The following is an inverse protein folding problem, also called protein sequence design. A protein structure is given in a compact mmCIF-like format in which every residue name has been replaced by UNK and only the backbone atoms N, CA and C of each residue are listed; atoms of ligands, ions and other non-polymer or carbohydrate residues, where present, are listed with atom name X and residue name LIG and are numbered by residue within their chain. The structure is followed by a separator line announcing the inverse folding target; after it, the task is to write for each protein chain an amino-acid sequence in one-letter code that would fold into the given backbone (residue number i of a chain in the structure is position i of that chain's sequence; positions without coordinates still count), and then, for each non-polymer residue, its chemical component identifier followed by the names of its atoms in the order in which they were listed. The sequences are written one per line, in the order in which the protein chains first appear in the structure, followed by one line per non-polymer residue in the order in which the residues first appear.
data_IF_975747115624
#
_entry.id   IF_975747115624
#
_cell.length_a   1.000
_cell.length_b   1.000
_cell.length_c   1.000
_cell.angle_alpha   90.00
_cell.angle_beta   90.00
_cell.angle_gamma   90.00
#
_symmetry.space_group_name_H-M   'P 1'
#
loop_
_entity.id
_entity.type
_entity.pdbx_description
1 polymer ?
#
# COMPACT_ATOMS: atom_id res chain seq x y z
N UNK A 1 -14.63 4.52 9.35
CA UNK A 1 -13.89 4.11 10.04
C UNK A 1 -11.95 4.07 9.32
N UNK A 2 -12.00 3.77 8.38
CA UNK A 2 -10.72 3.78 7.54
C UNK A 2 -10.78 5.14 6.52
N UNK A 3 -9.91 5.73 6.40
CA UNK A 3 -10.42 7.13 5.26
C UNK A 3 -8.65 7.25 4.50
N UNK A 4 -8.10 6.94 4.89
CA UNK A 4 -7.13 6.31 4.05
C UNK A 4 -6.04 5.32 3.77
N UNK A 5 -5.94 4.65 3.11
CA UNK A 5 -5.18 3.64 2.14
C UNK A 5 -3.95 4.13 1.70
N UNK A 6 -2.30 2.93 2.18
CA UNK A 6 -1.24 2.98 2.10
C UNK A 6 -0.84 2.17 1.39
N UNK A 7 -0.55 2.32 0.07
CA UNK A 7 -0.39 0.90 -0.63
C UNK A 7 1.21 0.78 -0.89
N UNK A 8 1.66 -0.87 -0.97
CA UNK A 8 2.86 -1.17 -1.60
C UNK A 8 2.51 -1.29 -3.19
N UNK A 9 3.67 -0.37 -3.72
CA UNK A 9 3.15 -0.20 -5.81
C UNK A 9 3.36 -1.81 -6.46
N UNK A 10 4.37 -2.68 -5.96
CA UNK A 10 4.44 -4.12 -6.44
C UNK A 10 3.80 -4.65 -6.70
N UNK A 11 2.18 -4.64 -5.21
CA UNK A 11 0.94 -5.34 -5.32
C UNK A 11 0.14 -4.60 -6.30
N UNK A 12 0.21 -3.51 -6.84
CA UNK A 12 -0.23 -2.70 -7.93
C UNK A 12 0.06 -2.90 -9.35
N UNK A 13 1.00 -3.00 -9.43
CA UNK A 13 1.84 -2.93 -11.01
C UNK A 13 2.95 -4.10 -11.08
N UNK A 14 2.48 -5.07 -11.85
CA UNK A 14 3.78 -6.23 -12.19
C UNK A 14 5.03 -5.27 -12.73
N UNK A 15 5.98 -6.34 -13.39
CA UNK A 15 7.01 -5.94 -13.44
C UNK A 15 7.10 -5.36 -14.86
N UNK A 16 7.80 -4.07 -15.12
CA UNK A 16 7.80 -3.72 -16.31
C UNK A 16 8.59 -4.20 -17.21
N UNK A 17 9.67 -4.92 -16.96
CA UNK A 17 10.18 -5.39 -17.98
C UNK A 17 8.85 -5.99 -18.85
N UNK A 18 7.89 -6.58 -18.76
CA UNK A 18 6.82 -7.26 -19.74
C UNK A 18 5.85 -6.79 -19.95
N UNK A 19 6.02 -5.07 -20.02
CA UNK A 19 4.61 -4.36 -20.56
C UNK A 19 3.55 -3.97 -19.58
N UNK A 20 3.14 -2.58 -19.32
CA UNK A 20 1.79 -2.06 -19.18
C UNK A 20 1.27 -2.65 -18.67
N UNK A 21 1.25 -3.91 -16.84
CA UNK A 21 0.45 -4.98 -16.69
C UNK A 21 0.46 -4.41 -15.15
N UNK A 22 -1.15 -4.31 -14.79
CA UNK A 22 -1.33 -4.70 -13.65
C UNK A 22 -1.54 -5.77 -12.81
N UNK A 23 -1.58 -6.23 -11.33
CA UNK A 23 -1.69 -7.49 -10.71
C UNK A 23 -3.14 -7.67 -11.42
N UNK A 24 -3.65 -8.82 -11.22
CA UNK A 24 -5.28 -9.43 -11.57
C UNK A 24 -6.05 -8.69 -10.35
N UNK A 25 -7.29 -8.38 -11.13
CA UNK A 25 -8.13 -7.84 -10.45
C UNK A 25 -7.47 -6.07 -9.72
N UNK A 26 -6.89 -5.63 -9.80
CA UNK A 26 -5.97 -4.59 -9.05
C UNK A 26 -6.48 -3.48 -9.75
N UNK A 27 -7.83 -3.43 -10.77
CA UNK A 27 -7.74 -1.56 -11.67
C UNK A 27 -9.08 -2.03 -10.98
N UNK A 28 -10.13 -3.14 -10.86
CA UNK A 28 -11.13 -2.83 -9.96
C UNK A 28 -11.26 -2.91 -8.84
N UNK A 29 -9.98 -3.19 -8.05
CA UNK A 29 -10.23 -3.48 -6.65
C UNK A 29 -9.64 -1.23 -6.84
N UNK A 30 -8.96 -0.91 -7.28
CA UNK A 30 -8.89 0.58 -7.26
C UNK A 30 -9.82 1.19 -7.17
N UNK A 31 -10.52 0.76 -8.50
CA UNK A 31 -11.80 2.04 -8.84
C UNK A 31 -13.15 1.52 -7.86
N UNK A 32 -13.13 0.56 -6.85
CA UNK A 32 -13.95 0.24 -5.94
C UNK A 32 -13.35 1.04 -4.64
N UNK A 33 -12.18 1.40 -4.10
CA UNK A 33 -11.63 1.51 -3.06
C UNK A 33 -11.23 3.19 -3.50
N UNK A 34 -11.30 3.63 -4.65
CA UNK A 34 -10.74 4.89 -4.39
C UNK A 34 -12.14 5.86 -4.40
N UNK A 35 -13.34 5.00 -5.25
CA UNK A 35 -14.74 5.49 -4.43
C UNK A 35 -15.20 6.24 -3.05
N UNK A 36 -14.12 5.49 -2.36
CA UNK A 36 -14.86 5.38 -0.93
C UNK A 36 -13.69 6.13 0.36
N UNK A 37 -12.32 6.17 -0.30
CA UNK A 37 -10.77 5.82 0.62
C UNK A 37 -10.31 6.84 -0.18
N UNK A 38 -9.25 7.70 0.33
CA UNK A 38 -7.95 8.54 -0.30
C UNK A 38 -6.90 7.48 -0.48
N UNK A 39 -6.38 6.83 -1.89
CA UNK A 39 -5.34 6.11 -1.67
C UNK A 39 -3.70 6.85 -1.90
N UNK A 40 -2.94 6.25 -1.18
CA UNK A 40 -1.78 6.85 -1.37
C UNK A 40 -0.99 5.84 -1.53
N UNK A 41 0.51 5.93 -2.18
CA UNK A 41 1.84 5.06 -2.55
C UNK A 41 2.41 5.68 -1.15
N UNK A 42 3.06 4.04 -0.50
CA UNK A 42 4.48 4.60 0.60
C UNK A 42 5.43 3.11 0.31
N UNK A 43 6.39 4.00 -0.40
CA UNK A 43 7.50 2.95 -1.04
C UNK A 43 8.73 3.22 -0.77
N UNK A 44 9.42 2.26 -0.31
CA UNK A 44 10.98 2.35 -0.15
C UNK A 44 11.88 2.46 -1.46
N UNK A 45 11.18 2.73 -2.52
CA UNK A 45 11.44 3.04 -3.97
C UNK A 45 12.23 4.71 -4.17
N UNK A 46 12.75 4.84 -5.06
CA UNK A 46 12.89 6.22 -5.57
C UNK A 46 11.90 6.54 -6.79
N UNK A 47 11.46 7.92 -6.30
CA UNK A 47 10.36 8.67 -7.27
C UNK A 47 9.86 8.14 -8.30
N UNK A 48 11.08 8.55 -9.37
CA UNK A 48 11.05 8.50 -10.72
C UNK A 48 10.70 7.04 -11.18
N UNK A 49 11.44 6.03 -10.65
CA UNK A 49 10.97 4.92 -10.62
C UNK A 49 9.09 4.60 -10.47
N UNK A 50 9.04 5.05 -9.29
CA UNK A 50 7.20 5.02 -8.72
C UNK A 50 6.68 5.08 -9.73
N UNK A 51 6.77 6.66 -9.88
CA UNK A 51 5.69 7.29 -10.73
C UNK A 51 5.77 7.07 -12.41
N UNK A 52 6.72 6.35 -13.12
CA UNK A 52 7.10 6.11 -14.35
C UNK A 52 6.17 4.31 -14.37
N UNK A 53 6.08 3.59 -13.70
CA UNK A 53 5.48 2.49 -13.48
C UNK A 53 4.02 2.87 -13.24
N UNK A 54 3.55 3.82 -12.23
CA UNK A 54 1.99 4.16 -11.90
C UNK A 54 1.86 4.43 -13.34
N UNK A 55 2.51 5.42 -13.98
CA UNK A 55 1.82 6.37 -15.50
C UNK A 55 1.80 4.97 -16.16
N UNK A 56 2.67 4.00 -16.63
CA UNK A 56 2.65 3.17 -17.50
C UNK A 56 1.58 2.03 -17.33
N UNK A 57 0.97 1.16 -16.05
CA UNK A 57 0.16 0.97 -15.96
C UNK A 57 -1.43 1.53 -16.02
N UNK A 58 -1.31 3.03 -16.31
CA UNK A 58 -2.42 3.66 -16.15
C UNK A 58 -3.41 3.71 -14.80
N UNK A 59 -2.50 3.78 -13.49
CA UNK A 59 -2.93 3.72 -12.34
C UNK A 59 -3.03 4.66 -11.57
N UNK A 60 -1.93 5.66 -11.38
CA UNK A 60 -1.55 6.85 -11.18
C UNK A 60 -3.15 7.87 -10.52
N UNK A 61 -3.49 7.87 -11.94
CA UNK A 61 -5.20 8.46 -11.38
C UNK A 61 -6.06 8.45 -10.23
N UNK A 62 -5.64 6.90 -9.51
CA UNK A 62 -6.83 6.46 -8.67
C UNK A 62 -5.68 7.15 -6.95
N UNK A 63 -3.95 7.51 -7.27
CA UNK A 63 -3.13 7.93 -5.61
C UNK A 63 -3.18 9.37 -6.20
N UNK A 64 -3.37 9.88 -4.77
CA UNK A 64 -3.57 10.97 -4.56
C UNK A 64 -2.14 11.76 -4.03
N UNK A 65 -1.07 10.87 -3.85
CA UNK A 65 0.18 11.27 -3.41
C UNK A 65 1.46 9.91 -3.21
N UNK A 66 2.46 10.41 -3.66
CA UNK A 66 3.33 8.75 -3.29
C UNK A 66 4.40 9.89 -2.41
N UNK A 67 4.38 8.74 -1.94
CA UNK A 67 5.34 9.01 -0.57
C UNK A 67 6.48 8.09 -0.11
N UNK A 68 7.78 8.57 -0.46
CA UNK A 68 8.95 7.55 -0.51
C UNK A 68 10.16 7.55 0.82
N UNK A 69 10.90 6.62 0.63
CA UNK A 69 12.03 6.85 1.80
C UNK A 69 12.91 7.76 1.47
N UNK A 70 13.13 8.37 0.19
CA UNK A 70 14.07 9.59 -0.33
C UNK A 70 13.35 10.78 0.29
N UNK A 71 12.11 10.61 0.44
CA UNK A 71 12.10 12.35 0.78
C UNK A 71 12.12 12.75 2.18
N UNK A 72 12.49 11.49 3.14
CA UNK A 72 13.05 12.11 4.36
C UNK A 72 14.53 11.18 4.72
N UNK A 73 14.81 10.28 3.92
CA UNK A 73 15.76 9.27 4.57
C UNK A 73 15.94 8.49 5.40
N UNK A 74 14.57 7.89 5.48
CA UNK A 74 14.06 7.01 6.53
C UNK A 74 12.92 5.92 5.61
N UNK A 75 12.98 4.69 6.13
CA UNK A 75 12.55 3.42 5.10
C UNK A 75 11.88 2.66 5.94
N UNK A 76 10.58 1.66 5.64
CA UNK A 76 9.75 1.16 6.31
C UNK A 76 10.71 -0.19 6.74
N UNK A 77 10.64 -0.67 7.91
CA UNK A 77 9.41 -0.57 8.87
C UNK A 77 10.07 0.47 10.18
N UNK A 78 10.58 1.55 9.77
CA UNK A 78 10.72 2.55 10.99
C UNK A 78 9.36 2.98 11.08
N UNK A 79 8.81 3.77 12.21
CA UNK A 79 8.10 3.97 12.16
C UNK A 79 7.62 5.75 11.73
N UNK A 80 8.73 6.23 11.73
CA UNK A 80 9.27 7.70 11.40
C UNK A 80 8.33 7.57 10.02
N UNK A 81 8.67 7.02 8.70
CA UNK A 81 7.92 6.72 7.90
C UNK A 81 6.82 7.05 7.77
N UNK A 82 6.05 6.67 8.38
CA UNK A 82 4.42 6.34 8.41
C UNK A 82 3.84 7.17 9.09
N UNK A 83 4.67 8.46 10.06
CA UNK A 83 4.04 9.50 10.90
C UNK A 83 4.18 10.22 9.58
N UNK A 84 5.93 10.55 8.81
CA UNK A 84 6.06 11.61 7.53
C UNK A 84 5.08 11.19 6.80
N UNK A 85 4.38 10.26 6.29
CA UNK A 85 3.36 10.10 5.11
C UNK A 85 2.01 10.54 5.96
N UNK A 86 1.24 10.43 7.26
CA UNK A 86 0.30 11.01 8.09
C UNK A 86 0.59 12.22 7.84
N UNK A 87 1.58 13.19 8.07
CA UNK A 87 1.49 14.61 8.03
C UNK A 87 1.76 14.83 6.71
N UNK A 88 2.15 14.57 5.61
CA UNK A 88 2.18 14.56 4.22
C UNK A 88 1.11 14.52 3.31
N UNK A 89 0.54 13.44 4.18
CA UNK A 89 -1.30 13.21 3.45
C UNK A 89 -2.11 13.68 4.22
N UNK A 90 -2.17 14.20 5.40
CA UNK A 90 -3.00 15.11 6.12
C UNK A 90 -4.06 14.14 6.73
N UNK A 91 -3.73 12.86 6.98
CA UNK A 91 -3.90 11.79 7.37
C UNK A 91 -3.37 10.81 8.66
N UNK A 92 -4.59 10.40 9.57
CA UNK A 92 -4.47 9.97 10.83
C UNK A 92 -4.25 8.92 10.97
N UNK A 93 -3.39 8.49 12.10
CA UNK A 93 -2.76 6.82 11.91
C UNK A 93 -4.13 5.80 12.05
N UNK A 94 -5.04 6.58 12.94
CA UNK A 94 -5.98 5.41 13.47
C UNK A 94 -7.10 5.18 12.46
N UNK A 95 -6.98 5.69 11.45
CA UNK A 95 -8.31 5.91 10.54
C UNK A 95 -7.18 5.34 9.31
N UNK A 96 -6.31 5.08 9.03
CA UNK A 96 -5.37 4.71 7.95
C UNK A 96 -4.75 3.69 7.72
N UNK A 97 -4.22 2.46 6.95
CA UNK A 97 -4.35 1.68 6.85
C UNK A 97 -3.43 1.04 5.85
N UNK A 98 -2.26 0.33 5.70
CA UNK A 98 -1.41 -0.06 5.05
C UNK A 98 -1.62 -1.54 4.70
N UNK A 99 -1.51 -1.82 3.11
CA UNK A 99 -1.68 -2.61 2.13
C UNK A 99 0.28 -3.12 1.42
N UNK A 100 -0.09 -4.64 1.99
CA UNK A 100 1.36 -4.61 1.39
C UNK A 100 1.89 -6.22 1.14
N UNK A 101 2.78 -6.26 0.91
CA UNK A 101 3.33 -8.12 0.48
C UNK A 101 4.44 -8.62 1.59
N UNK A 102 5.20 -7.40 2.61
CA UNK A 102 6.03 -7.94 2.75
C UNK A 102 5.90 -7.12 4.35
N UNK A 103 5.89 -8.72 5.31
CA UNK A 103 5.33 -8.66 6.25
C UNK A 103 6.31 -7.77 7.71
N UNK A 104 7.64 -7.81 7.79
CA UNK A 104 8.14 -6.97 8.22
C UNK A 104 8.32 -5.47 8.06
N UNK A 105 8.49 -4.90 6.77
CA UNK A 105 8.18 -3.98 6.59
C UNK A 105 6.49 -2.91 6.00
N UNK A 106 5.90 -3.64 5.77
CA UNK A 106 4.65 -3.02 5.43
C UNK A 106 3.37 -3.34 6.87
N UNK A 107 3.60 -4.56 7.32
CA UNK A 107 2.65 -4.83 7.89
C UNK A 107 3.08 -4.96 9.26
N UNK A 108 4.10 -5.24 9.96
CA UNK A 108 4.84 -5.25 11.18
C UNK A 108 5.24 -3.91 11.53
N UNK A 109 5.36 -3.10 10.62
CA UNK A 109 6.08 -1.73 10.59
C UNK A 109 4.31 -0.68 10.20
N UNK A 110 3.75 -1.34 10.32
CA UNK A 110 2.39 -0.36 10.19
C UNK A 110 1.93 -0.48 11.93
N UNK A 111 1.90 -1.80 12.17
CA UNK A 111 1.20 -2.25 13.31
C UNK A 111 2.02 -1.57 14.78
N UNK A 112 3.31 -1.34 14.32
CA UNK A 112 4.03 -0.54 15.26
C UNK A 112 4.02 0.90 15.28
N UNK A 113 3.60 1.39 14.44
CA UNK A 113 3.45 2.96 13.77
C UNK A 113 1.78 3.22 14.61
N UNK A 114 1.14 2.10 14.77
CA UNK A 114 -0.23 2.55 15.19
C UNK A 114 -1.39 2.35 13.87
N UNK A 115 -0.93 2.06 12.60
CA UNK A 115 -1.86 1.64 11.42
C UNK A 115 -2.66 0.68 11.51
N UNK A 116 -3.52 0.20 10.74
CA UNK A 116 -4.72 -1.48 10.25
C UNK A 116 -3.26 -1.67 8.99
N UNK A 117 -3.83 -2.65 9.07
CA UNK A 117 -3.06 -3.46 7.96
C UNK A 117 -3.77 -4.74 7.03
N UNK A 118 -3.59 -4.80 6.14
CA UNK A 118 -4.10 -5.97 4.93
C UNK A 118 -2.52 -6.51 5.05
N UNK A 119 -2.36 -7.66 4.56
CA UNK A 119 -1.34 -8.84 4.56
C UNK A 119 -2.18 -8.97 3.05
N UNK A 120 -1.01 -9.00 1.96
CA UNK A 120 -0.94 -9.13 0.86
C UNK A 120 -0.75 -10.68 0.75
N UNK A 121 -0.97 -11.86 0.95
CA UNK A 121 -0.24 -13.04 1.37
C UNK A 121 0.16 -13.38 0.45
N UNK A 122 1.31 -13.41 -0.58
CA UNK A 122 1.70 -14.15 -1.58
C UNK A 122 2.26 -15.55 -1.90
N UNK A 123 2.67 -15.47 -0.76
CA UNK A 123 3.82 -16.95 0.08
C UNK A 123 2.46 -18.07 0.25
N UNK A 124 1.14 -17.43 0.86
CA UNK A 124 0.40 -17.92 1.56
C UNK A 124 0.69 -18.74 2.86
N UNK A 125 1.32 -18.06 3.39
CA UNK A 125 1.69 -18.05 4.93
C UNK A 125 0.67 -18.45 5.55
N UNK A 126 1.02 -19.27 6.56
CA UNK A 126 -0.47 -19.90 7.87
C UNK A 126 0.20 -19.07 9.08
N UNK A 127 1.30 -19.04 9.43
CA UNK A 127 1.58 -18.83 10.83
C UNK A 127 1.88 -17.36 10.72
N UNK A 128 1.52 -16.56 11.69
CA UNK A 128 1.99 -15.00 11.87
C UNK A 128 1.92 -14.12 13.44
N UNK A 129 2.69 -13.81 13.86
CA UNK A 129 2.87 -12.86 14.81
C UNK A 129 2.32 -12.54 16.01
N UNK A 130 0.88 -11.64 14.75
CA UNK A 130 -0.05 -11.07 15.16
C UNK A 130 -0.81 -11.29 14.10
N UNK A 131 -2.34 -10.40 14.38
CA UNK A 131 -3.12 -10.95 13.62
C UNK A 131 -3.60 -9.64 12.86
N UNK A 132 -3.25 -9.13 11.33
CA UNK A 132 -3.62 -7.80 10.88
C UNK A 132 -5.10 -7.60 10.52
N UNK A 133 -5.75 -6.09 10.45
CA UNK A 133 -7.23 -5.86 10.09
C UNK A 133 -7.66 -7.06 9.36
N UNK A 134 -6.74 -7.77 8.17
CA UNK A 134 -7.11 -8.38 7.04
C UNK A 134 -6.09 -9.15 6.08
N UNK A 135 -5.99 -10.57 5.64
CA UNK A 135 -5.26 -10.93 4.53
C UNK A 135 -6.06 -11.11 3.39
N UNK A 136 -5.93 -10.81 2.41
CA UNK A 136 -6.12 -11.31 1.06
C UNK A 136 -4.52 -12.29 0.24
N UNK A 137 -5.21 -12.50 -0.85
CA UNK A 137 -4.16 -13.66 -1.91
C UNK A 137 -4.74 -13.04 -3.12
N UNK A 138 -5.95 -12.56 -3.53
CA UNK A 138 -5.73 -11.46 -4.38
C UNK A 138 -6.79 -10.43 -4.44
N UNK A 139 -6.69 -9.50 -5.05
CA UNK A 139 -7.45 -8.44 -4.85
C UNK A 139 -8.78 -8.06 -4.93
N UNK A 140 -9.10 -9.67 -5.41
CA UNK A 140 -10.61 -9.75 -5.30
C UNK A 140 -11.39 -9.91 -4.07
N UNK A 141 -10.63 -9.80 -3.33
CA UNK A 141 -11.11 -10.39 -1.61
C UNK A 141 -11.21 -9.00 -0.88
N UNK A 142 -10.25 -7.77 -1.47
CA UNK A 142 -10.69 -6.84 -0.91
C UNK A 142 -12.16 -6.09 -0.41
N UNK A 143 -12.81 -6.40 -0.60
CA UNK A 143 -14.17 -5.55 -0.89
C UNK A 143 -15.00 -6.53 0.61
N UNK A 144 -14.60 -7.78 0.95
CA UNK A 144 -14.58 -7.93 2.49
C UNK A 144 -14.07 -7.88 3.18
N UNK A 145 -12.95 -7.28 3.06
CA UNK A 145 -12.30 -6.18 4.46
C UNK A 145 -12.54 -5.27 4.35
N UNK A 146 -12.90 -4.20 2.81
CA UNK A 146 -12.64 -2.47 3.58
C UNK A 146 -14.48 -2.03 2.04
#
# INVERSE_FOLDING_TARGET
RFFSLLYHIRRVVADLRYKKKTMPHAVEALEYLSSKYNLYILSNGFRELQEQKMRSAGVDKYFKKVVLSEDIGVHKPFPEIFYFAMSATQSELHTSLMIGDNWDNDIAGAKDAGLGQVFYNVKKTTKFSFQPTGIIEDWNEIGKIL
#
